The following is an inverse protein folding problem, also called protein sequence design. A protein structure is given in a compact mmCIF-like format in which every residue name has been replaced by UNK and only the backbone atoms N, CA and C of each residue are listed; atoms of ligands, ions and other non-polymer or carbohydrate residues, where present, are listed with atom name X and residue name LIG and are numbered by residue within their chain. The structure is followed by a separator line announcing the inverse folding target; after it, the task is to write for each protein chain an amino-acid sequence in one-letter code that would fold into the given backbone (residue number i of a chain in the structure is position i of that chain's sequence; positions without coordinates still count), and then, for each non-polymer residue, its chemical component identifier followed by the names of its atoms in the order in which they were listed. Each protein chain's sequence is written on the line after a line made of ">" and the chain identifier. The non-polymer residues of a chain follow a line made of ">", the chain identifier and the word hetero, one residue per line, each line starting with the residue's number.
data_IF_127259164722
#
_entry.id   IF_127259164722
#
_cell.length_a   1.000
_cell.length_b   1.000
_cell.length_c   1.000
_cell.angle_alpha   90.00
_cell.angle_beta   90.00
_cell.angle_gamma   90.00
#
_symmetry.space_group_name_H-M   'P 1'
#
loop_
_entity.id
_entity.type
_entity.pdbx_description
1 polymer ?
#
# COMPACT_ATOMS: atom_id res chain seq x y z
N UNK A 1 -10.33 7.12 -19.21
CA UNK A 1 -10.09 5.64 -19.11
C UNK A 1 -11.19 5.39 -18.06
N UNK A 2 -12.28 5.10 -18.36
CA UNK A 2 -13.20 4.54 -17.18
C UNK A 2 -12.98 3.57 -16.94
N UNK A 3 -12.35 3.52 -15.50
CA UNK A 3 -12.67 2.69 -14.32
C UNK A 3 -13.77 1.80 -14.27
N UNK A 4 -13.90 0.53 -14.94
CA UNK A 4 -14.99 -0.40 -14.54
C UNK A 4 -15.21 -1.27 -13.08
N UNK A 5 -16.33 -0.28 -12.00
CA UNK A 5 -16.36 -0.43 -11.17
C UNK A 5 -17.35 -1.79 -11.01
N UNK A 6 -16.46 -2.75 -10.24
CA UNK A 6 -16.82 -4.09 -10.52
C UNK A 6 -18.21 -4.66 -9.11
N UNK A 7 -19.54 -5.70 -9.10
CA UNK A 7 -19.94 -5.57 -7.64
C UNK A 7 -19.77 -6.78 -7.48
N UNK A 8 -19.48 -7.01 -6.26
CA UNK A 8 -19.93 -8.44 -5.32
C UNK A 8 -20.72 -8.45 -4.67
N UNK A 9 -21.67 -9.94 -4.18
CA UNK A 9 -21.96 -10.27 -3.15
C UNK A 9 -21.43 -10.47 -2.11
N UNK A 10 -21.43 -10.13 -0.78
CA UNK A 10 -21.13 -9.92 0.44
C UNK A 10 -20.53 -11.61 1.01
N UNK A 11 -21.60 -12.37 0.72
CA UNK A 11 -21.39 -13.96 0.69
C UNK A 11 -19.80 -14.21 0.14
N UNK A 12 -19.45 -13.60 -0.85
CA UNK A 12 -18.96 -14.09 -1.94
C UNK A 12 -17.40 -13.45 -1.63
N UNK A 13 -17.53 -12.06 -1.39
CA UNK A 13 -16.47 -11.37 -0.90
C UNK A 13 -16.11 -11.83 0.54
N UNK A 14 -16.78 -12.64 1.57
CA UNK A 14 -15.94 -13.27 2.79
C UNK A 14 -15.36 -13.99 2.27
N UNK A 15 -15.91 -15.42 1.32
CA UNK A 15 -15.05 -16.37 0.52
C UNK A 15 -14.01 -16.30 0.28
N UNK A 16 -13.74 -14.74 -0.77
CA UNK A 16 -12.54 -14.81 -1.42
C UNK A 16 -11.55 -13.18 -0.96
N UNK A 17 -11.97 -12.85 0.17
CA UNK A 17 -11.35 -11.99 0.60
C UNK A 17 -10.20 -11.17 0.13
N UNK A 18 -9.09 -11.83 0.36
CA UNK A 18 -8.04 -11.87 0.57
C UNK A 18 -7.52 -11.90 -1.35
N UNK A 19 -8.04 -12.67 -2.24
CA UNK A 19 -7.64 -12.46 -3.49
C UNK A 19 -8.01 -11.47 -4.12
N UNK A 20 -9.37 -10.48 -3.57
CA UNK A 20 -9.94 -9.41 -4.52
C UNK A 20 -9.34 -8.24 -3.99
N UNK A 21 -8.64 -8.24 -2.54
CA UNK A 21 -7.56 -7.38 -2.53
C UNK A 21 -6.55 -7.08 -3.32
N UNK A 22 -5.90 -8.52 -3.25
CA UNK A 22 -4.84 -8.80 -4.28
C UNK A 22 -4.94 -8.23 -5.37
N UNK A 23 -5.95 -8.53 -6.07
CA UNK A 23 -6.24 -8.43 -7.60
C UNK A 23 -7.50 -7.16 -7.80
N UNK A 24 -7.00 -6.10 -6.25
CA UNK A 24 -7.87 -4.92 -7.17
C UNK A 24 -7.71 -3.94 -7.52
N UNK A 25 -8.07 -3.57 -9.17
CA UNK A 25 -8.32 -2.78 -9.92
C UNK A 25 -8.87 -1.44 -9.39
N UNK A 26 -7.46 -0.53 -10.08
CA UNK A 26 -7.72 1.07 -9.95
C UNK A 26 -9.21 1.77 -9.39
N UNK A 27 -10.44 1.19 -10.52
CA UNK A 27 -11.63 1.15 -9.85
C UNK A 27 -12.45 1.02 -8.60
N UNK A 28 -11.57 -0.12 -8.01
CA UNK A 28 -12.08 -0.55 -6.88
C UNK A 28 -13.55 -1.50 -7.52
N UNK A 29 -13.93 -1.57 -5.74
CA UNK A 29 -14.93 -2.91 -5.92
C UNK A 29 -15.66 -2.44 -5.26
N UNK A 30 -17.41 -2.76 -5.53
CA UNK A 30 -18.62 -2.29 -4.51
C UNK A 30 -18.99 -4.04 -3.98
N UNK A 31 -19.38 -3.96 -2.51
CA UNK A 31 -19.67 -4.82 -1.68
C UNK A 31 -21.09 -4.83 -1.84
N UNK A 32 -22.08 -5.94 -1.75
CA UNK A 32 -23.61 -5.74 -1.79
C UNK A 32 -24.17 -6.85 -0.84
N UNK A 33 -25.29 -6.57 -0.11
CA UNK A 33 -25.71 -7.60 0.72
C UNK A 33 -27.34 -7.45 0.18
N UNK A 34 -27.77 -8.64 0.05
CA UNK A 34 -29.36 -8.53 -0.85
C UNK A 34 -29.66 -7.61 -2.02
N UNK A 35 -28.48 -7.28 -2.49
CA UNK A 35 -28.70 -6.34 -3.82
C UNK A 35 -28.42 -4.79 -3.96
N UNK A 36 -28.53 -4.67 -2.26
CA UNK A 36 -28.10 -3.37 -2.08
C UNK A 36 -26.37 -3.17 -1.89
N UNK A 37 -26.05 -1.87 -1.94
CA UNK A 37 -24.57 -2.01 -1.99
C UNK A 37 -24.36 -1.85 -0.53
N UNK A 38 -23.48 -2.11 0.36
CA UNK A 38 -23.00 -1.85 1.61
C UNK A 38 -21.52 -1.54 1.79
N UNK A 39 -20.87 -1.47 1.15
CA UNK A 39 -19.27 -1.02 1.14
C UNK A 39 -18.49 -0.97 -0.11
N UNK A 40 -17.65 0.14 -0.21
CA UNK A 40 -16.82 0.05 -1.26
C UNK A 40 -15.17 -0.10 -1.01
N UNK A 41 -14.42 -1.16 -1.68
CA UNK A 41 -13.23 -1.50 -1.47
C UNK A 41 -12.60 -0.14 -2.36
N UNK A 42 -11.52 0.42 -2.12
CA UNK A 42 -10.49 1.19 -2.79
C UNK A 42 -8.95 0.84 -2.91
N UNK A 43 -8.13 0.86 -3.94
CA UNK A 43 -7.12 0.80 -3.53
C UNK A 43 -6.60 1.98 -2.91
N UNK A 44 -5.49 1.94 -1.70
CA UNK A 44 -4.79 2.51 -1.19
C UNK A 44 -3.21 3.06 -2.55
N UNK A 45 -4.09 4.41 -2.22
CA UNK A 45 -3.14 5.24 -3.51
C UNK A 45 -1.42 5.57 -2.59
N UNK A 46 -0.58 4.92 -2.55
CA UNK A 46 0.51 5.66 -1.59
C UNK A 46 0.92 7.18 -2.16
N UNK A 47 0.65 8.23 -0.91
CA UNK A 47 1.05 9.27 -1.25
C UNK A 47 2.28 9.44 -1.47
N UNK A 48 3.47 8.70 -2.01
CA UNK A 48 4.97 8.74 -1.70
C UNK A 48 5.70 9.21 -3.12
N UNK A 49 4.29 9.64 -4.16
CA UNK A 49 5.13 10.43 -5.13
C UNK A 49 5.30 11.41 -5.11
N UNK A 50 4.38 12.36 -3.83
CA UNK A 50 4.39 13.61 -4.02
C UNK A 50 5.56 13.94 -3.06
N UNK A 51 6.45 13.07 -1.95
CA UNK A 51 7.44 13.80 -1.61
C UNK A 51 8.28 13.30 -2.02
N UNK A 52 8.58 13.10 -3.06
CA UNK A 52 9.79 12.84 -3.96
C UNK A 52 10.24 14.00 -4.30
N UNK A 53 11.29 15.08 -3.84
CA UNK A 53 11.91 16.36 -3.92
C UNK A 53 11.19 17.45 -3.65
N UNK A 54 10.49 16.61 -2.71
CA UNK A 54 9.87 18.00 -1.50
C UNK A 54 10.74 19.03 -0.45
N UNK A 55 11.84 17.95 -0.51
CA UNK A 55 12.68 18.58 0.43
C UNK A 55 14.08 18.76 -0.89
N UNK A 56 13.79 19.20 -2.18
CA UNK A 56 14.52 19.44 -3.05
C UNK A 56 15.18 20.70 -3.04
N UNK A 57 16.27 21.78 -2.58
CA UNK A 57 16.79 22.64 -2.38
C UNK A 57 16.81 23.16 -1.06
N UNK A 58 15.97 22.48 -0.25
CA UNK A 58 15.96 23.04 1.45
C UNK A 58 16.96 21.72 2.17
N UNK A 59 17.36 20.96 1.74
CA UNK A 59 18.32 19.91 2.20
C UNK A 59 19.74 20.61 1.83
N UNK A 60 20.56 21.15 3.09
CA UNK A 60 21.81 21.35 3.23
C UNK A 60 22.61 20.53 3.82
N UNK A 61 23.52 19.54 2.69
CA UNK A 61 24.60 18.73 2.83
C UNK A 61 25.29 18.78 3.98
N UNK A 62 25.54 18.72 5.73
CA UNK A 62 26.67 18.80 6.48
C UNK A 62 27.72 17.29 6.55
N UNK A 63 28.85 17.55 5.87
CA UNK A 63 29.71 16.60 6.16
C UNK A 63 29.55 16.11 4.90
N UNK A 64 30.48 15.04 5.02
CA UNK A 64 30.76 14.10 4.40
C UNK A 64 29.96 13.17 3.93
N UNK A 65 28.95 12.72 2.88
CA UNK A 65 27.84 12.13 2.77
C UNK A 65 28.48 10.57 2.73
N UNK A 66 29.67 10.59 2.08
CA UNK A 66 30.33 9.34 1.20
C UNK A 66 31.53 8.48 2.83
N UNK A 67 31.45 9.02 3.71
CA UNK A 67 32.02 8.37 4.94
C UNK A 67 31.39 7.46 5.78
N UNK A 68 31.21 6.30 4.89
CA UNK A 68 30.84 4.93 5.45
C UNK A 68 31.76 5.36 7.23
N UNK A 69 31.15 5.57 8.37
CA UNK A 69 31.64 4.58 9.60
C UNK A 69 32.10 3.85 9.49
N UNK A 70 33.53 3.54 10.04
CA UNK A 70 33.86 2.03 10.25
C UNK A 70 32.37 0.84 10.53
N UNK A 71 31.54 0.41 9.92
CA UNK A 71 30.92 -0.17 10.72
C UNK A 71 31.40 -1.64 11.60
N UNK A 72 30.67 -1.65 13.20
CA UNK A 72 30.28 -2.31 13.97
C UNK A 72 29.50 -3.46 13.15
N UNK A 73 29.86 -4.64 13.01
CA UNK A 73 28.81 -5.54 12.16
C UNK A 73 27.26 -5.28 12.83
N UNK A 74 26.22 -4.54 12.99
CA UNK A 74 25.18 -4.53 13.37
C UNK A 74 24.30 -5.67 12.10
N UNK A 75 24.88 -7.26 13.12
CA UNK A 75 23.56 -8.35 12.15
C UNK A 75 21.88 -7.88 12.11
N UNK A 76 21.58 -7.41 11.51
CA UNK A 76 20.50 -6.67 10.78
C UNK A 76 19.82 -8.45 10.76
N UNK A 77 19.70 -9.26 11.98
CA UNK A 77 18.81 -10.44 11.85
C UNK A 77 17.78 -10.55 11.40
N UNK A 78 17.22 -10.24 9.80
CA UNK A 78 15.88 -10.69 9.25
C UNK A 78 15.66 -10.87 9.96
N UNK A 79 14.29 -10.28 10.50
CA UNK A 79 13.19 -10.34 10.79
C UNK A 79 12.02 -10.16 10.04
N UNK A 80 11.45 -11.29 9.22
CA UNK A 80 10.14 -10.65 8.46
C UNK A 80 9.49 -10.23 9.21
N UNK A 81 8.90 -9.13 8.59
CA UNK A 81 7.64 -8.30 9.24
C UNK A 81 6.19 -9.06 8.82
N UNK A 82 5.92 -10.20 9.67
CA UNK A 82 4.69 -10.50 10.33
C UNK A 82 3.65 -9.67 10.37
N UNK A 83 2.72 -9.56 9.37
CA UNK A 83 1.37 -8.89 9.39
C UNK A 83 1.00 -9.35 10.68
N UNK A 84 0.24 -8.48 11.83
CA UNK A 84 0.33 -9.27 13.25
C UNK A 84 -1.41 -9.48 12.99
N UNK A 85 -1.90 -10.61 13.16
CA UNK A 85 -3.36 -10.93 13.18
C UNK A 85 -4.42 -9.77 13.83
#
# INVERSE_FOLDING_TARGET
>A
MEAIMKKICAAKFKKQCLTLLDQLDAGGLIVTKHGKPVARVVPYEGQDADLIGSLRHKVKVKGDVFTTLPSPSVVLSDTPAACPP
#
